data_IF_814785605330
#
_entry.id   IF_814785605330
#
_cell.length_a   1.000
_cell.length_b   1.000
_cell.length_c   1.000
_cell.angle_alpha   90.00
_cell.angle_beta   90.00
_cell.angle_gamma   90.00
#
_symmetry.space_group_name_H-M   'P 1'
#
loop_
_entity.id
_entity.type
_entity.pdbx_description
1 polymer ?
#
# COMPACT_ATOMS: atom_id res chain seq x y z
N UNK A 1 -5.89 -5.04 -19.42
CA UNK A 1 -5.78 -3.42 -20.54
C UNK A 1 -7.12 -3.57 -21.61
N UNK A 2 -7.46 -4.89 -22.15
CA UNK A 2 -8.82 -5.23 -22.60
C UNK A 2 -10.04 -5.13 -21.36
N UNK A 3 -10.12 -5.62 -20.72
CA UNK A 3 -11.51 -5.71 -20.00
C UNK A 3 -11.59 -4.08 -19.34
N UNK A 4 -10.40 -3.10 -18.73
CA UNK A 4 -10.61 -1.74 -19.11
C UNK A 4 -11.25 -1.07 -20.11
N UNK A 5 -10.54 -1.17 -21.18
CA UNK A 5 -11.41 -0.40 -22.45
C UNK A 5 -12.99 -1.04 -22.59
N UNK A 6 -13.17 -2.48 -22.25
CA UNK A 6 -14.71 -2.69 -22.50
C UNK A 6 -15.67 -1.86 -21.40
N UNK A 7 -14.93 -1.66 -20.44
CA UNK A 7 -15.38 -1.26 -19.27
C UNK A 7 -15.68 0.18 -19.31
N UNK A 8 -14.80 1.09 -19.86
CA UNK A 8 -14.51 2.43 -20.13
C UNK A 8 -15.58 2.68 -21.52
N UNK A 9 -15.53 2.22 -22.28
CA UNK A 9 -16.15 2.56 -23.36
C UNK A 9 -17.18 1.83 -23.96
N UNK A 10 -17.66 0.93 -22.94
CA UNK A 10 -18.95 0.17 -23.46
C UNK A 10 -19.25 -0.76 -24.57
N UNK A 11 -18.23 -1.32 -25.41
CA UNK A 11 -17.85 -1.65 -26.52
C UNK A 11 -17.64 -3.03 -26.51
N UNK A 12 -18.04 -3.94 -27.69
CA UNK A 12 -17.83 -5.55 -28.05
C UNK A 12 -16.26 -5.44 -29.07
N UNK A 13 -15.97 -4.12 -29.53
CA UNK A 13 -15.34 -4.11 -30.57
C UNK A 13 -13.58 -3.61 -29.65
N UNK A 14 -12.45 -4.60 -29.52
CA UNK A 14 -11.27 -4.29 -28.36
C UNK A 14 -10.16 -4.02 -29.71
N UNK A 15 -10.14 -2.62 -29.81
CA UNK A 15 -8.78 -2.25 -30.97
C UNK A 15 -7.61 -2.67 -30.87
N UNK A 16 -7.03 -2.85 -31.72
CA UNK A 16 -5.59 -3.59 -32.04
C UNK A 16 -4.35 -2.92 -30.97
N UNK A 17 -4.31 -1.99 -30.77
CA UNK A 17 -3.55 -1.02 -29.80
C UNK A 17 -3.78 -1.35 -28.55
N UNK A 18 -4.86 -1.99 -28.08
CA UNK A 18 -5.50 -2.49 -26.87
C UNK A 18 -5.36 -3.94 -26.42
N UNK A 19 -5.24 -5.18 -27.92
CA UNK A 19 -5.56 -5.88 -28.21
C UNK A 19 -4.23 -6.77 -27.61
N UNK A 20 -4.51 -7.95 -26.95
CA UNK A 20 -3.34 -8.87 -26.24
C UNK A 20 -2.85 -9.68 -27.60
N UNK A 21 -3.80 -9.99 -28.24
CA UNK A 21 -3.12 -10.31 -29.84
C UNK A 21 -2.70 -9.31 -30.83
N UNK A 22 -2.38 -8.07 -30.73
CA UNK A 22 -2.39 -7.42 -31.65
C UNK A 22 -3.10 -7.07 -32.66
N UNK A 23 -4.69 -7.55 -33.17
CA UNK A 23 -5.21 -7.78 -33.79
C UNK A 23 -6.71 -6.91 -33.39
N UNK A 24 -7.33 -6.31 -34.19
CA UNK A 24 -8.62 -6.18 -33.68
C UNK A 24 -9.59 -7.14 -33.81
N UNK A 25 -10.20 -7.30 -32.70
CA UNK A 25 -11.55 -8.26 -32.58
C UNK A 25 -12.65 -8.15 -31.84
N UNK A 26 -13.69 -8.72 -32.36
CA UNK A 26 -15.23 -8.34 -31.49
C UNK A 26 -15.43 -9.61 -30.50
N UNK A 27 -15.89 -9.01 -28.96
CA UNK A 27 -16.03 -9.89 -28.00
C UNK A 27 -18.07 -9.70 -28.53
N UNK A 28 -18.27 -11.44 -28.26
CA UNK A 28 -19.60 -11.49 -27.76
C UNK A 28 -20.84 -10.54 -26.85
N UNK A 29 -21.73 -9.86 -27.76
CA UNK A 29 -22.06 -9.28 -26.59
C UNK A 29 -22.55 -9.75 -25.12
N UNK A 30 -23.09 -11.06 -24.99
CA UNK A 30 -23.31 -11.19 -23.35
C UNK A 30 -21.81 -11.55 -23.17
N UNK A 31 -20.56 -11.46 -23.24
CA UNK A 31 -19.42 -11.45 -22.39
C UNK A 31 -19.04 -9.35 -22.36
N UNK A 32 -19.37 -9.17 -23.10
CA UNK A 32 -19.59 -7.24 -22.67
C UNK A 32 -20.57 -6.97 -21.69
N UNK A 33 -22.02 -7.71 -21.69
CA UNK A 33 -22.66 -7.04 -20.65
C UNK A 33 -22.29 -8.09 -19.50
N UNK A 34 -21.97 -9.18 -19.36
CA UNK A 34 -21.69 -9.52 -18.02
C UNK A 34 -20.05 -8.91 -17.86
N UNK A 35 -18.97 -8.00 -17.97
CA UNK A 35 -17.87 -7.71 -17.70
C UNK A 35 -18.38 -6.75 -17.30
N UNK A 36 -19.44 -6.02 -17.92
CA UNK A 36 -20.18 -4.59 -17.42
C UNK A 36 -20.88 -4.86 -16.02
N UNK A 37 -22.00 -5.92 -16.21
CA UNK A 37 -22.23 -6.04 -14.72
C UNK A 37 -21.65 -6.54 -13.38
N UNK A 38 -20.61 -7.24 -13.74
CA UNK A 38 -19.54 -7.55 -13.06
C UNK A 38 -19.12 -6.35 -12.12
N UNK A 39 -18.53 -5.04 -13.13
CA UNK A 39 -18.00 -3.79 -12.84
C UNK A 39 -18.86 -3.49 -11.85
N UNK A 40 -20.36 -3.13 -12.28
CA UNK A 40 -21.11 -2.62 -11.06
C UNK A 40 -21.64 -3.33 -10.07
N UNK A 41 -21.63 -4.26 -10.18
CA UNK A 41 -21.40 -4.82 -8.47
C UNK A 41 -20.50 -4.94 -7.86
N UNK A 42 -19.16 -4.70 -8.64
CA UNK A 42 -17.71 -4.50 -7.95
C UNK A 42 -17.84 -3.41 -7.11
N UNK A 43 -18.33 -2.09 -7.84
CA UNK A 43 -18.58 -0.82 -7.31
C UNK A 43 -19.64 -0.69 -6.64
N UNK A 44 -20.52 -1.44 -6.10
CA UNK A 44 -21.82 -1.54 -5.25
C UNK A 44 -20.96 -1.97 -4.06
N UNK A 45 -20.08 -3.27 -4.22
CA UNK A 45 -19.54 -3.85 -2.98
C UNK A 45 -18.23 -3.10 -2.59
N UNK A 46 -17.40 -2.41 -3.28
CA UNK A 46 -16.45 -1.22 -3.14
C UNK A 46 -17.38 -0.16 -2.00
N UNK A 47 -18.12 0.24 -2.18
CA UNK A 47 -18.87 1.39 -1.91
C UNK A 47 -19.60 1.07 -0.33
N UNK A 48 -19.66 0.01 -0.01
CA UNK A 48 -20.40 -0.59 0.76
C UNK A 48 -19.74 -0.80 1.87
N UNK A 49 -18.31 -1.37 1.34
CA UNK A 49 -16.86 -1.28 2.42
C UNK A 49 -16.43 -0.74 3.15
N UNK A 50 -16.30 0.62 1.91
CA UNK A 50 -15.72 2.15 2.77
C UNK A 50 -16.88 2.83 3.24
N UNK A 51 -18.15 2.42 3.13
CA UNK A 51 -19.62 2.26 4.31
C UNK A 51 -19.15 1.90 5.16
N UNK A 52 -18.73 0.96 5.37
CA UNK A 52 -18.70 0.22 6.66
C UNK A 52 -17.51 0.26 7.79
N UNK A 53 -16.79 1.05 6.94
CA UNK A 53 -15.10 1.82 7.42
C UNK A 53 -14.07 1.23 6.78
N UNK A 54 -13.82 0.71 5.51
CA UNK A 54 -12.75 0.29 5.50
C UNK A 54 -11.72 1.35 4.69
N UNK A 55 -10.25 1.05 5.30
CA UNK A 55 -9.95 2.09 4.75
C UNK A 55 -9.14 2.20 3.80
N UNK A 56 -8.99 2.63 2.85
CA UNK A 56 -8.35 3.14 1.48
C UNK A 56 -7.05 3.96 0.99
N UNK A 57 -6.33 3.69 0.92
CA UNK A 57 -5.08 4.33 0.15
C UNK A 57 -4.73 4.19 -0.60
N UNK A 58 -4.95 5.45 -1.89
CA UNK A 58 -4.21 5.42 -2.95
C UNK A 58 -3.07 5.55 -3.41
N UNK A 59 -2.52 4.15 -3.13
CA UNK A 59 -0.65 4.36 -3.60
C UNK A 59 -0.59 4.63 -5.22
N UNK A 60 0.64 5.10 -5.49
CA UNK A 60 1.09 5.20 -6.98
C UNK A 60 2.02 3.49 -6.90
N UNK A 61 2.12 2.51 -7.46
CA UNK A 61 3.31 1.64 -7.79
C UNK A 61 3.89 2.20 -9.15
N UNK A 62 5.31 2.36 -8.53
CA UNK A 62 5.99 2.34 -9.87
C UNK A 62 7.11 1.41 -9.76
N UNK A 63 6.96 0.80 -11.50
CA UNK A 63 7.51 -0.03 -12.14
C UNK A 63 8.73 0.53 -12.97
N UNK A 64 9.54 0.15 -13.73
CA UNK A 64 10.91 0.15 -14.74
C UNK A 64 10.64 -0.69 -15.94
N UNK A 65 11.24 0.54 -16.64
CA UNK A 65 11.06 0.06 -18.33
C UNK A 65 12.61 -0.66 -18.05
N UNK A 66 12.57 -1.31 -18.87
CA UNK A 66 13.84 -2.36 -19.12
C UNK A 66 14.37 -2.77 -20.73
N UNK A 67 15.78 -2.12 -20.72
CA UNK A 67 16.29 -2.21 -22.07
C UNK A 67 16.40 -3.97 -22.19
N UNK A 68 16.57 -4.72 -23.62
CA UNK A 68 17.15 -5.96 -23.44
C UNK A 68 18.26 -6.64 -22.43
N UNK A 69 18.93 -6.23 -22.03
CA UNK A 69 19.96 -6.03 -21.27
C UNK A 69 19.42 -5.90 -19.84
N UNK A 70 18.29 -6.09 -19.74
CA UNK A 70 17.69 -5.44 -18.20
C UNK A 70 17.92 -4.18 -17.35
N UNK A 71 18.07 -3.73 -17.84
CA UNK A 71 19.01 -2.44 -17.47
C UNK A 71 17.64 -1.17 -17.66
N UNK A 72 17.47 -0.40 -16.23
CA UNK A 72 16.06 0.44 -16.55
C UNK A 72 16.37 1.75 -17.31
N UNK A 73 15.64 1.77 -18.21
CA UNK A 73 15.62 2.50 -19.06
C UNK A 73 14.54 4.04 -18.68
N UNK A 74 13.67 3.81 -17.95
CA UNK A 74 12.87 4.14 -17.34
C UNK A 74 11.65 3.85 -16.72
N UNK A 75 11.07 5.19 -16.06
CA UNK A 75 10.07 4.39 -14.85
C UNK A 75 8.82 4.27 -15.88
N UNK A 76 7.74 3.92 -14.95
CA UNK A 76 6.28 3.95 -15.20
C UNK A 76 5.68 3.60 -14.26
N UNK A 77 4.23 4.64 -14.13
CA UNK A 77 3.78 4.75 -13.07
C UNK A 77 2.26 3.85 -12.94
N UNK A 78 2.17 2.75 -12.23
CA UNK A 78 1.03 1.74 -12.45
C UNK A 78 -0.51 2.49 -11.57
N UNK A 79 -1.33 2.85 -12.18
CA UNK A 79 -2.45 3.25 -11.38
C UNK A 79 -3.18 2.31 -11.53
N UNK A 80 -4.14 2.36 -10.36
CA UNK A 80 -5.24 1.34 -10.22
C UNK A 80 -6.17 1.72 -10.91
N UNK A 81 -6.85 0.82 -11.59
CA UNK A 81 -7.93 1.29 -12.46
C UNK A 81 -9.23 0.18 -12.19
N UNK A 82 -10.28 0.45 -12.83
CA UNK A 82 -11.82 0.34 -12.24
C UNK A 82 -11.54 -1.71 -12.62
N UNK A 83 -10.73 -2.31 -13.63
CA UNK A 83 -10.74 -3.55 -13.94
C UNK A 83 -10.01 -4.55 -12.79
N UNK A 84 -8.81 -3.52 -12.13
CA UNK A 84 -8.30 -3.71 -10.49
C UNK A 84 -8.91 -3.89 -10.02
N UNK A 85 -10.19 -3.47 -9.38
CA UNK A 85 -10.86 -3.01 -8.41
C UNK A 85 -11.94 -3.61 -8.65
N UNK A 86 -12.19 -4.31 -9.97
CA UNK A 86 -13.16 -5.36 -10.32
C UNK A 86 -12.60 -6.43 -9.51
N UNK A 87 -11.41 -6.95 -9.83
CA UNK A 87 -10.69 -8.35 -9.67
C UNK A 87 -10.48 -7.98 -7.60
N UNK A 88 -10.27 -6.90 -7.59
CA UNK A 88 -10.03 -6.89 -6.01
C UNK A 88 -11.14 -7.58 -5.18
N UNK A 89 -12.32 -6.52 -5.46
CA UNK A 89 -13.30 -7.02 -4.90
C UNK A 89 -14.33 -8.19 -4.93
N UNK A 90 -13.70 -8.83 -5.99
CA UNK A 90 -14.08 -10.17 -5.76
C UNK A 90 -13.26 -11.34 -5.22
N UNK A 91 -11.99 -10.82 -5.27
CA UNK A 91 -10.90 -11.37 -4.28
C UNK A 91 -11.02 -10.97 -2.55
N UNK A 92 -12.20 -10.07 -2.43
CA UNK A 92 -11.96 -10.05 -0.84
C UNK A 92 -13.32 -10.19 -0.61
N UNK A 93 -14.07 -10.43 -1.40
CA UNK A 93 -15.46 -11.49 -1.30
C UNK A 93 -15.07 -12.81 -0.71
N UNK A 94 -14.65 -13.45 -2.10
CA UNK A 94 -14.27 -14.92 -1.25
C UNK A 94 -13.68 -15.45 -0.53
N UNK A 95 -12.25 -14.48 -0.26
CA UNK A 95 -11.69 -14.42 1.42
C UNK A 95 -13.08 -14.17 2.47
N UNK A 96 -13.85 -12.94 2.29
CA UNK A 96 -14.49 -12.93 3.32
C UNK A 96 -15.31 -14.41 3.92
N UNK A 97 -15.93 -14.44 2.53
CA UNK A 97 -17.40 -15.75 2.43
C UNK A 97 -16.14 -17.13 2.99
N UNK A 98 -14.98 -17.67 2.57
CA UNK A 98 -14.62 -18.40 3.24
C UNK A 98 -14.28 -18.58 4.35
N UNK A 99 -13.71 -17.03 4.80
CA UNK A 99 -13.54 -16.94 6.68
C UNK A 99 -14.74 -17.22 7.31
N UNK A 100 -16.06 -16.92 6.83
CA UNK A 100 -17.67 -17.17 7.39
C UNK A 100 -17.90 -18.53 7.64
N UNK A 101 -17.71 -19.34 6.46
CA UNK A 101 -17.53 -20.85 7.07
C UNK A 101 -17.24 -21.20 7.89
N UNK A 102 -15.81 -20.64 7.79
CA UNK A 102 -14.70 -21.38 8.76
C UNK A 102 -15.49 -21.14 9.76
N UNK A 103 -15.78 -19.90 10.33
CA UNK A 103 -16.59 -19.52 11.73
C UNK A 103 -17.86 -20.15 12.56
N UNK A 104 -18.66 -20.87 11.31
CA UNK A 104 -19.73 -21.24 11.81
C UNK A 104 -19.67 -22.89 11.97
N UNK A 105 -18.17 -23.70 12.13
CA UNK A 105 -17.72 -24.91 12.35
C UNK A 105 -16.98 -24.83 13.22
N UNK A 106 -17.32 -24.46 14.52
CA UNK A 106 -17.29 -25.11 16.20
C UNK A 106 -16.01 -26.05 16.28
N UNK A 107 -15.01 -25.69 17.10
CA UNK A 107 -13.80 -26.70 17.08
C UNK A 107 -13.07 -27.30 16.03
N UNK A 108 -12.92 -26.34 14.82
CA UNK A 108 -12.17 -26.52 13.86
C UNK A 108 -11.33 -25.54 14.06
N UNK A 109 -9.62 -25.52 14.10
CA UNK A 109 -8.84 -24.58 14.15
C UNK A 109 -8.87 -24.21 12.20
N UNK A 110 -8.85 -22.73 12.15
CA UNK A 110 -8.56 -22.25 10.84
C UNK A 110 -7.46 -21.11 10.98
N UNK A 111 -6.77 -20.37 9.97
CA UNK A 111 -5.91 -20.06 9.25
C UNK A 111 -7.48 -18.53 9.05
N UNK A 112 -7.05 -17.00 9.67
CA UNK A 112 -7.45 -16.28 9.60
C UNK A 112 -6.27 -15.24 8.96
N UNK A 113 -6.68 -14.05 8.34
CA UNK A 113 -5.76 -13.04 7.69
C UNK A 113 -6.83 -12.22 8.55
N UNK A 114 -5.64 -11.51 10.08
CA UNK A 114 -6.15 -10.76 11.04
C UNK A 114 -5.46 -9.44 10.87
N UNK A 115 -6.01 -8.27 11.17
CA UNK A 115 -5.57 -6.87 11.64
C UNK A 115 -5.64 -6.29 12.65
N UNK A 116 -4.76 -6.06 13.63
CA UNK A 116 -5.08 -5.56 14.82
C UNK A 116 -5.57 -3.97 14.61
N UNK A 117 -5.81 -3.28 15.84
CA UNK A 117 -5.96 -2.11 16.46
C UNK A 117 -4.91 -1.50 15.53
N UNK A 118 -5.05 0.22 15.69
CA UNK A 118 -4.17 0.76 15.19
C UNK A 118 -3.75 1.00 16.56
N UNK A 119 -2.37 1.03 16.50
CA UNK A 119 -1.40 2.07 18.22
C UNK A 119 -1.59 2.88 18.52
N UNK A 120 -1.96 3.06 20.02
CA UNK A 120 -2.70 3.91 20.61
C UNK A 120 -2.03 5.24 20.50
N UNK A 121 -0.30 5.12 21.24
CA UNK A 121 0.46 6.18 21.02
C UNK A 121 0.60 7.03 19.71
N UNK A 122 0.76 6.08 18.74
CA UNK A 122 0.64 6.71 17.77
C UNK A 122 -0.55 7.60 16.80
N UNK A 123 -1.44 6.95 17.10
CA UNK A 123 -3.00 7.92 17.07
C UNK A 123 -2.88 8.89 17.90
N UNK A 124 -2.24 9.00 19.20
CA UNK A 124 -2.21 10.20 19.91
C UNK A 124 -1.64 11.06 19.71
N UNK A 125 -0.11 10.81 19.08
CA UNK A 125 0.56 11.28 18.51
C UNK A 125 0.13 11.86 16.75
N UNK A 126 -0.61 11.48 16.13
CA UNK A 126 -1.22 11.78 14.54
C UNK A 126 -2.33 12.74 15.01
N UNK A 127 -3.58 12.65 16.16
CA UNK A 127 -3.71 13.82 16.81
C UNK A 127 -3.99 15.06 17.23
N UNK A 128 -2.41 14.60 17.77
CA UNK A 128 -2.08 16.31 18.41
C UNK A 128 -1.23 16.78 17.17
N UNK A 129 -0.76 16.28 15.87
CA UNK A 129 -0.26 16.60 14.68
C UNK A 129 -1.46 17.36 13.92
N UNK A 130 -2.19 16.74 13.62
CA UNK A 130 -3.08 17.39 12.88
C UNK A 130 -3.93 18.08 13.45
N UNK A 131 -4.66 18.73 15.00
CA UNK A 131 -4.75 19.37 15.68
C UNK A 131 -3.71 20.85 15.11
N UNK A 132 -2.69 20.61 15.37
CA UNK A 132 -1.81 22.23 14.82
C UNK A 132 -2.22 22.29 13.37
N UNK A 133 -2.69 21.43 12.50
CA UNK A 133 -2.90 21.44 10.82
C UNK A 133 -4.42 21.76 10.79
N UNK A 134 -5.11 22.14 12.14
CA UNK A 134 -6.28 22.78 12.22
C UNK A 134 -7.83 21.73 11.80
N UNK A 135 -7.07 20.37 11.94
CA UNK A 135 -8.00 19.40 11.88
C UNK A 135 -8.70 18.77 13.03
N UNK A 136 -9.74 18.47 13.71
CA UNK A 136 -10.28 18.14 14.67
C UNK A 136 -10.60 16.55 14.74
N UNK A 137 -9.86 16.09 14.91
CA UNK A 137 -10.28 14.66 14.87
C UNK A 137 -9.93 13.71 16.13
N UNK A 138 -10.91 13.12 16.63
CA UNK A 138 -10.27 12.14 17.85
C UNK A 138 -10.18 10.65 17.69
N UNK A 139 -10.00 9.87 17.60
CA UNK A 139 -9.44 8.50 17.29
C UNK A 139 -9.32 7.58 19.06
N UNK A 140 -9.99 7.64 19.76
CA UNK A 140 -10.14 7.46 21.13
C UNK A 140 -11.46 6.36 20.76
N UNK A 141 -12.24 6.59 20.06
CA UNK A 141 -13.79 6.15 20.31
C UNK A 141 -13.55 4.88 19.01
N UNK A 142 -13.44 3.55 19.49
CA UNK A 142 -13.38 2.54 18.43
C UNK A 142 -14.52 2.40 17.52
N UNK A 143 -15.58 2.42 17.68
CA UNK A 143 -16.59 2.75 17.08
C UNK A 143 -16.81 3.71 16.07
N UNK A 144 -16.34 4.80 16.23
CA UNK A 144 -16.11 5.49 15.10
C UNK A 144 -14.62 6.27 14.48
N UNK A 145 -14.01 5.27 14.94
CA UNK A 145 -12.68 5.29 14.36
C UNK A 145 -12.09 5.39 12.72
N UNK A 146 -12.76 3.76 12.66
CA UNK A 146 -13.33 4.11 10.89
C UNK A 146 -13.20 5.20 10.08
N UNK A 147 -14.42 5.42 11.23
CA UNK A 147 -15.01 6.85 10.30
C UNK A 147 -14.88 7.61 10.33
N UNK A 148 -13.46 8.02 11.22
CA UNK A 148 -12.93 9.75 11.79
C UNK A 148 -11.77 9.44 10.47
N UNK A 149 -10.62 8.36 10.47
CA UNK A 149 -9.95 8.33 9.78
C UNK A 149 -10.43 8.84 8.08
N UNK A 150 -11.67 7.78 7.61
CA UNK A 150 -12.09 8.13 6.09
C UNK A 150 -12.51 9.35 6.24
N UNK A 151 -13.04 9.95 7.10
CA UNK A 151 -13.29 11.61 6.56
C UNK A 151 -12.03 12.63 6.70
N UNK A 152 -11.05 12.25 7.88
CA UNK A 152 -9.86 13.13 7.36
C UNK A 152 -8.51 12.75 6.32
N UNK A 153 -8.91 11.39 5.98
CA UNK A 153 -8.72 10.99 4.23
C UNK A 153 -9.07 11.70 3.53
N UNK A 154 -10.24 12.09 3.26
CA UNK A 154 -11.27 12.62 2.33
C UNK A 154 -11.19 14.24 2.25
N UNK A 155 -11.26 14.59 3.64
CA UNK A 155 -10.71 16.31 3.82
C UNK A 155 -9.33 16.73 2.99
N UNK A 156 -8.63 15.43 3.39
CA UNK A 156 -7.17 16.23 2.78
C UNK A 156 -6.83 15.79 1.92
N UNK A 157 -7.69 14.99 1.38
CA UNK A 157 -7.38 14.65 -0.77
C UNK A 157 -6.43 15.99 -1.61
N UNK A 158 -6.92 16.93 -1.13
CA UNK A 158 -6.28 17.90 -2.65
C UNK A 158 -5.51 19.31 -1.54
N UNK A 159 -5.52 18.73 0.49
CA UNK A 159 -4.33 19.79 0.91
C UNK A 159 -3.04 19.24 0.61
N UNK A 160 -2.02 20.39 1.35
CA UNK A 160 -0.69 19.63 1.08
C UNK A 160 -0.23 19.05 2.01
N UNK A 161 -0.67 18.63 2.88
CA UNK A 161 -0.64 18.08 4.21
C UNK A 161 -0.50 16.77 3.76
N UNK A 162 -1.55 15.90 2.97
CA UNK A 162 -1.51 15.18 2.11
C UNK A 162 -1.18 13.97 2.82
N UNK A 163 0.31 14.00 2.11
CA UNK A 163 1.50 13.50 2.29
C UNK A 163 1.86 12.78 3.73
N UNK A 164 2.24 13.72 4.54
CA UNK A 164 2.25 13.49 5.69
C UNK A 164 1.70 12.92 6.63
N UNK A 165 -0.01 13.21 6.61
CA UNK A 165 -1.53 12.66 7.27
C UNK A 165 -1.76 11.01 6.80
N UNK A 166 -1.74 10.93 5.41
CA UNK A 166 -1.37 9.42 5.05
C UNK A 166 -0.06 8.70 5.53
N UNK A 167 0.82 9.53 5.85
CA UNK A 167 1.78 8.18 6.45
C UNK A 167 2.17 8.16 7.50
N UNK A 168 1.52 8.96 8.63
CA UNK A 168 1.41 9.17 10.05
C UNK A 168 -0.17 8.19 10.39
N UNK A 169 -1.03 7.82 9.37
CA UNK A 169 -1.95 7.16 9.46
C UNK A 169 -1.78 5.72 9.36
N UNK A 170 -0.96 5.90 8.05
CA UNK A 170 -0.14 4.11 7.94
C UNK A 170 0.72 3.98 8.64
N UNK A 171 1.50 4.21 9.50
CA UNK A 171 2.57 4.53 10.46
C UNK A 171 1.80 4.56 12.12
N UNK A 172 0.78 4.86 12.28
CA UNK A 172 -0.06 4.45 13.15
C UNK A 172 -1.07 2.70 13.23
N UNK A 173 -0.90 2.28 12.02
CA UNK A 173 -1.91 0.87 11.85
C UNK A 173 -0.82 -0.51 12.13
N UNK A 174 -1.36 -1.30 12.66
CA UNK A 174 -1.11 -2.39 13.42
C UNK A 174 0.04 -3.52 11.82
N UNK A 175 0.47 -4.43 11.86
CA UNK A 175 0.51 -5.37 10.92
C UNK A 175 -0.41 -6.22 10.96
N UNK A 176 -1.02 -6.58 9.34
CA UNK A 176 -1.57 -7.94 9.29
C UNK A 176 -0.78 -8.90 9.40
N UNK A 177 -1.62 -10.12 10.05
CA UNK A 177 -0.27 -11.38 10.23
C UNK A 177 -1.60 -12.36 10.22
N UNK A 178 -0.75 -13.77 10.05
CA UNK A 178 -2.07 -15.30 10.19
C UNK A 178 -1.93 -15.43 11.80
N UNK A 179 -3.35 -16.03 11.76
CA UNK A 179 -3.37 -16.83 13.33
C UNK A 179 -3.99 -17.36 13.26
N UNK A 180 -4.93 -18.47 14.01
CA UNK A 180 -5.86 -19.91 14.10
C UNK A 180 -6.65 -18.61 14.82
N UNK A 181 -6.35 -17.59 15.71
CA UNK A 181 -7.26 -16.97 16.14
C UNK A 181 -8.10 -15.61 15.48
N UNK A 182 -9.27 -15.77 15.38
CA UNK A 182 -9.74 -14.44 14.39
C UNK A 182 -10.02 -13.31 15.36
N UNK A 183 -9.49 -12.41 15.21
CA UNK A 183 -9.63 -11.28 15.81
C UNK A 183 -10.42 -9.77 14.98
N UNK A 184 -10.81 -10.42 13.78
CA UNK A 184 -10.98 -9.38 12.73
C UNK A 184 -9.67 -8.70 11.73
N UNK A 185 -10.65 -7.63 10.46
CA UNK A 185 -9.42 -7.07 9.73
C UNK A 185 -9.73 -5.58 9.78
N UNK A 186 -8.93 -4.98 10.72
CA UNK A 186 -8.94 -3.85 11.27
C UNK A 186 -9.37 -2.81 9.69
N UNK A 187 -8.23 -2.92 9.31
CA UNK A 187 -7.91 -1.79 7.58
C UNK A 187 -9.14 -2.42 6.62
N UNK A 188 -9.63 -3.47 6.52
CA UNK A 188 -10.70 -3.90 5.66
C UNK A 188 -12.36 -3.92 6.08
N UNK A 189 -12.04 -3.51 7.41
CA UNK A 189 -13.16 -3.50 8.68
C UNK A 189 -14.19 -4.71 8.83
N UNK A 190 -13.50 -6.14 8.30
CA UNK A 190 -14.04 -7.32 8.15
C UNK A 190 -13.70 -8.18 9.16
N UNK A 191 -14.69 -8.51 9.94
CA UNK A 191 -15.20 -9.19 11.46
C UNK A 191 -14.64 -10.29 10.79
N UNK A 192 -14.23 -11.51 10.26
CA UNK A 192 -13.89 -12.81 9.73
C UNK A 192 -13.00 -11.88 8.15
N UNK A 193 -12.00 -12.92 8.08
CA UNK A 193 -11.30 -12.51 7.01
C UNK A 193 -9.96 -13.61 6.93
N UNK A 194 -9.89 -14.04 6.09
CA UNK A 194 -8.91 -15.37 5.19
C UNK A 194 -8.57 -14.82 3.94
N UNK A 195 -7.11 -15.15 3.93
CA UNK A 195 -6.70 -15.47 2.29
C UNK A 195 -6.88 -16.69 1.91
N UNK A 196 -7.70 -16.36 0.60
CA UNK A 196 -7.92 -17.57 -0.25
C UNK A 196 -7.63 -17.62 -2.09
N UNK A 197 -7.56 -16.97 -2.67
CA UNK A 197 -7.52 -16.28 -3.48
C UNK A 197 -6.21 -16.39 -4.43
N UNK A 198 -5.16 -17.06 -3.84
CA UNK A 198 -4.15 -16.79 -3.95
C UNK A 198 -3.16 -17.89 -3.99
N UNK A 199 -3.43 -19.29 -4.42
CA UNK A 199 -2.83 -20.41 -3.67
C UNK A 199 -1.31 -20.82 -4.62
N UNK A 200 -1.20 -20.11 -5.88
CA UNK A 200 0.05 -20.21 -6.55
C UNK A 200 0.98 -19.48 -5.88
N UNK A 201 1.01 -18.31 -5.30
CA UNK A 201 2.27 -17.79 -4.34
C UNK A 201 1.90 -17.40 -2.89
N UNK A 202 1.05 -17.75 -2.25
CA UNK A 202 0.44 -18.09 -0.97
C UNK A 202 0.48 -19.19 -0.28
N UNK A 203 1.06 -20.07 0.19
CA UNK A 203 1.24 -21.63 0.44
C UNK A 203 -0.10 -21.42 1.69
N UNK A 204 -0.05 -20.30 2.13
CA UNK A 204 -1.48 -20.25 3.46
C UNK A 204 -2.62 -20.85 2.55
N UNK A 205 -2.84 -20.34 1.25
CA UNK A 205 -4.22 -20.28 0.61
C UNK A 205 -4.30 -21.61 0.65
N UNK A 206 -3.33 -22.60 0.31
CA UNK A 206 -3.24 -23.67 0.14
C UNK A 206 -3.88 -24.46 1.28
N UNK A 207 -3.56 -24.29 2.21
CA UNK A 207 -4.02 -24.94 3.47
C UNK A 207 -5.14 -24.62 3.94
N UNK A 208 -5.79 -22.92 3.50
CA UNK A 208 -7.01 -22.99 3.39
C UNK A 208 -7.97 -23.50 2.47
N UNK A 209 -7.43 -23.74 0.98
CA UNK A 209 -8.09 -24.71 0.11
C UNK A 209 -8.51 -26.01 0.71
N UNK A 210 -7.46 -26.97 1.36
CA UNK A 210 -7.48 -28.21 1.63
C UNK A 210 -8.65 -28.00 3.30
N UNK A 211 -8.39 -27.21 4.21
CA UNK A 211 -9.12 -27.35 4.76
C UNK A 211 -10.41 -27.08 4.48
N UNK A 212 -11.08 -26.18 3.65
CA UNK A 212 -11.99 -25.64 2.88
C UNK A 212 -12.95 -26.91 2.46
N UNK A 213 -11.99 -27.58 1.50
CA UNK A 213 -12.42 -29.08 1.16
C UNK A 213 -13.07 -30.51 1.63
N UNK A 214 -12.55 -30.17 3.23
CA UNK A 214 -12.61 -30.69 4.13
C UNK A 214 -14.11 -30.90 4.71
N UNK A 215 -14.41 -29.83 5.04
CA UNK A 215 -15.65 -29.09 5.67
C UNK A 215 -16.49 -29.63 4.76
N UNK A 216 -16.05 -29.25 3.18
CA UNK A 216 -17.53 -29.36 2.07
C UNK A 216 -17.80 -30.91 2.40
N UNK A 217 -16.49 -31.51 2.02
CA UNK A 217 -16.45 -33.26 2.10
C UNK A 217 -17.39 -33.51 3.66
N UNK A 218 -17.23 -33.15 4.32
CA UNK A 218 -18.13 -33.72 5.62
C UNK A 218 -16.77 -34.60 6.42
N UNK A 219 -15.36 -34.45 6.33
CA UNK A 219 -14.59 -35.27 6.76
C UNK A 219 -14.32 -34.91 7.82
N UNK A 220 -13.73 -35.27 8.70
CA UNK A 220 -13.27 -35.11 10.71
C UNK A 220 -11.60 -35.51 10.12
N UNK A 221 -10.94 -34.46 10.24
CA UNK A 221 -9.87 -34.74 10.58
C UNK A 221 -9.34 -34.32 12.18
N UNK A 222 -8.00 -34.74 12.48
CA UNK A 222 -7.59 -34.17 13.97
C UNK A 222 -6.69 -33.14 13.66
N UNK A 223 -7.26 -32.22 14.42
CA UNK A 223 -6.64 -30.49 14.26
C UNK A 223 -5.05 -30.77 14.07
N UNK A 224 -4.94 -30.14 12.79
CA UNK A 224 -3.43 -29.54 12.79
C UNK A 224 -3.04 -28.87 13.67
N UNK A 225 -2.36 -29.67 15.11
CA UNK A 225 -1.75 -29.35 16.18
C UNK A 225 -0.52 -27.65 15.82
N UNK A 226 0.07 -28.17 14.49
CA UNK A 226 1.24 -27.21 14.36
C UNK A 226 0.90 -25.67 13.18
N UNK A 227 -0.91 -25.78 13.11
CA UNK A 227 -1.00 -25.06 12.41
C UNK A 227 -0.57 -23.12 12.90
N UNK A 228 -0.77 -23.40 14.63
CA UNK A 228 -0.16 -21.58 14.94
C UNK A 228 1.40 -21.40 14.75
N UNK A 229 2.21 -22.56 14.63
CA UNK A 229 3.56 -22.45 14.34
C UNK A 229 2.93 -21.84 12.79
N UNK A 230 2.51 -22.72 12.05
CA UNK A 230 2.83 -22.53 10.50
C UNK A 230 2.56 -20.98 10.08
N UNK A 231 0.95 -20.38 10.89
CA UNK A 231 0.57 -18.72 11.14
C UNK A 231 1.69 -18.18 10.92
N UNK A 232 2.81 -18.33 12.29
CA UNK A 232 3.42 -17.70 12.32
C UNK A 232 5.00 -17.40 11.79
N UNK A 233 5.39 -18.80 11.29
CA UNK A 233 6.49 -18.84 9.96
C UNK A 233 6.13 -18.48 9.03
N UNK A 234 4.64 -18.69 8.56
CA UNK A 234 4.26 -17.67 7.09
C UNK A 234 4.29 -16.48 6.95
N UNK A 235 3.73 -15.63 8.26
CA UNK A 235 3.82 -14.45 8.68
C UNK A 235 5.29 -13.39 7.92
N UNK A 236 6.09 -14.37 8.88
CA UNK A 236 7.82 -14.08 8.78
C UNK A 236 7.84 -14.02 7.21
N UNK A 237 7.46 -15.33 6.58
CA UNK A 237 8.21 -15.50 5.27
C UNK A 237 7.44 -14.23 4.38
N UNK A 238 6.20 -14.02 4.65
CA UNK A 238 5.74 -12.38 4.10
C UNK A 238 6.40 -11.29 4.06
N UNK A 239 6.93 -11.59 5.76
CA UNK A 239 7.49 -10.13 5.97
C UNK A 239 8.99 -10.23 5.24
N UNK A 240 9.56 -11.32 5.39
CA UNK A 240 11.34 -11.64 4.73
C UNK A 240 11.06 -11.30 2.69
N UNK A 241 9.81 -11.76 1.93
CA UNK A 241 9.64 -11.62 0.69
C UNK A 241 9.04 -9.81 0.69
N UNK A 242 8.12 -9.21 1.49
CA UNK A 242 7.90 -7.75 1.67
C UNK A 242 9.78 -7.10 1.49
N UNK A 243 10.25 -7.36 1.69
CA UNK A 243 11.30 -6.65 2.18
C UNK A 243 12.51 -7.01 1.15
N UNK A 244 12.32 -8.59 0.46
CA UNK A 244 13.07 -8.51 -0.36
C UNK A 244 12.56 -7.74 -1.86
N UNK A 245 11.18 -7.40 -1.91
CA UNK A 245 10.72 -6.63 -2.65
C UNK A 245 11.09 -5.46 -2.49
N UNK A 246 10.78 -4.74 -2.00
CA UNK A 246 11.24 -3.14 -1.46
C UNK A 246 12.80 -3.30 -2.04
N UNK A 247 13.77 -4.21 -1.42
CA UNK A 247 15.40 -3.84 -2.08
C UNK A 247 15.28 -4.62 -3.06
N UNK A 248 14.45 -4.99 -3.93
CA UNK A 248 14.56 -5.19 -5.41
C UNK A 248 14.44 -3.77 -6.12
N UNK A 249 12.99 -3.31 -5.75
CA UNK A 249 12.53 -2.37 -5.87
C UNK A 249 13.95 -0.83 -6.04
N UNK A 250 14.47 -1.00 -4.51
CA UNK A 250 15.67 0.18 -4.34
C UNK A 250 16.69 -0.13 -5.11
N UNK A 251 17.06 -1.29 -5.44
CA UNK A 251 18.46 -1.56 -6.30
C UNK A 251 18.00 -0.85 -7.86
N UNK A 252 16.66 -1.24 -8.63
CA UNK A 252 16.49 -0.79 -9.89
C UNK A 252 16.38 0.83 -9.36
N UNK A 253 15.61 1.51 -8.33
CA UNK A 253 16.18 2.49 -8.27
C UNK A 253 17.23 3.76 -8.43
N UNK A 254 18.19 3.07 -7.93
CA UNK A 254 19.45 2.75 -7.66
C UNK A 254 20.39 3.15 -9.05
N UNK A 255 20.28 2.22 -9.51
CA UNK A 255 20.58 1.82 -11.21
C UNK A 255 20.08 2.73 -12.21
N UNK A 256 19.06 2.75 -12.15
CA UNK A 256 18.21 4.12 -12.98
C UNK A 256 18.86 5.62 -13.01
N UNK A 257 19.11 5.52 -11.19
CA UNK A 257 19.69 7.38 -10.98
C UNK A 257 21.05 7.17 -11.41
N UNK A 258 21.84 6.26 -11.27
CA UNK A 258 23.51 6.41 -11.48
C UNK A 258 23.89 7.13 -12.83
N UNK A 259 22.20 7.19 -14.16
CA UNK A 259 22.60 7.91 -15.37
C UNK A 259 22.30 9.10 -15.18
N UNK A 260 22.05 9.71 -13.51
CA UNK A 260 21.52 11.06 -13.28
C UNK A 260 22.03 11.88 -12.48
N UNK A 261 23.45 11.58 -12.27
CA UNK A 261 24.16 12.32 -11.18
C UNK A 261 24.25 13.71 -11.25
N UNK A 262 24.22 14.76 -10.88
CA UNK A 262 24.58 15.98 -11.05
C UNK A 262 22.97 16.51 -11.82
N UNK A 263 22.13 15.87 -11.22
CA UNK A 263 21.09 16.54 -12.24
C UNK A 263 19.84 16.63 -11.23
N UNK A 264 18.65 17.93 -11.55
CA UNK A 264 18.45 18.67 -10.29
C UNK A 264 16.79 17.93 -10.76
N UNK A 265 15.59 17.64 -9.54
CA UNK A 265 14.93 17.25 -9.62
C UNK A 265 14.06 17.76 -8.37
N UNK A 266 12.73 18.17 -8.87
CA UNK A 266 11.38 18.53 -7.43
C UNK A 266 10.96 16.91 -7.06
N UNK A 267 11.42 17.12 -5.60
CA UNK A 267 10.65 15.93 -5.31
C UNK A 267 9.97 16.27 -3.63
N UNK A 268 9.35 15.52 -2.78
CA UNK A 268 8.90 15.82 -1.63
C UNK A 268 9.90 14.89 -0.49
N UNK A 269 9.44 15.52 0.38
CA UNK A 269 9.90 14.93 2.00
C UNK A 269 8.96 14.08 2.23
N UNK A 270 9.22 12.24 1.87
CA UNK A 270 9.21 11.26 2.40
C UNK A 270 9.09 10.45 3.67
N UNK A 271 10.24 11.08 4.22
CA UNK A 271 10.88 10.77 5.71
C UNK A 271 11.80 11.04 6.12
N UNK A 272 11.42 11.80 7.63
CA UNK A 272 12.73 12.56 8.49
C UNK A 272 13.21 11.76 9.50
N UNK A 273 14.64 11.95 9.82
CA UNK A 273 14.67 10.81 10.93
C UNK A 273 16.10 11.48 11.10
N UNK A 274 16.49 11.60 13.15
CA UNK A 274 17.90 12.15 13.30
C UNK A 274 19.23 12.16 12.24
N UNK A 275 19.11 11.48 11.69
CA UNK A 275 20.66 11.82 10.67
C UNK A 275 20.10 12.38 8.65
N UNK A 276 19.13 12.55 8.85
CA UNK A 276 18.59 13.69 7.88
C UNK A 276 17.34 13.23 7.18
N UNK A 277 16.87 13.52 5.89
CA UNK A 277 15.44 13.67 5.60
C UNK A 277 15.50 12.49 4.45
N UNK A 278 14.75 11.93 3.91
CA UNK A 278 14.52 10.96 2.69
C UNK A 278 13.85 12.13 1.91
N UNK A 279 13.98 11.83 0.55
CA UNK A 279 13.10 12.50 -0.43
C UNK A 279 12.40 12.06 -1.76
N UNK A 280 11.74 11.55 -2.06
CA UNK A 280 10.75 10.78 -3.33
C UNK A 280 10.91 12.09 -4.87
N UNK A 281 11.18 12.19 -5.49
CA UNK A 281 11.56 12.77 -6.68
C UNK A 281 9.96 12.76 -7.50
N UNK A 282 9.51 13.12 -7.40
CA UNK A 282 7.99 13.78 -7.85
C UNK A 282 7.89 12.98 -9.29
N UNK A 283 9.16 13.24 -10.45
CA UNK A 283 9.19 12.28 -11.51
C UNK A 283 8.96 11.22 -11.87
N UNK A 284 9.98 10.48 -10.76
CA UNK A 284 10.19 9.32 -11.07
C UNK A 284 10.16 8.24 -10.16
N UNK A 285 9.54 9.13 -9.35
CA UNK A 285 9.25 7.96 -7.56
C UNK A 285 10.73 7.33 -6.77
N UNK A 286 11.93 7.63 -7.49
CA UNK A 286 13.10 7.60 -6.85
C UNK A 286 13.15 7.73 -5.39
N UNK A 287 13.76 7.03 -4.25
CA UNK A 287 13.84 7.50 -2.80
C UNK A 287 15.27 7.99 -2.87
N UNK A 288 15.84 9.08 -2.72
CA UNK A 288 17.04 9.49 -2.05
C UNK A 288 17.27 10.17 -0.36
N UNK A 289 18.27 10.19 -0.17
CA UNK A 289 18.62 10.31 1.31
C UNK A 289 19.67 11.84 1.29
N UNK A 290 19.01 12.64 2.07
CA UNK A 290 20.38 13.83 2.50
C UNK A 290 20.34 13.80 3.84
N UNK A 291 21.77 13.65 3.71
CA UNK A 291 22.31 13.92 5.15
C UNK A 291 22.22 15.36 6.45
N UNK A 292 21.88 14.96 7.36
CA UNK A 292 21.68 16.17 7.91
C UNK A 292 22.85 17.36 8.14
N UNK A 293 23.85 16.68 7.85
CA UNK A 293 25.08 17.57 7.86
C UNK A 293 25.32 18.53 6.16
N UNK A 294 24.43 18.19 5.42
CA UNK A 294 24.29 18.39 3.93
C UNK A 294 23.25 19.13 3.83
N UNK A 295 22.07 19.76 4.62
CA UNK A 295 21.38 20.77 5.24
C UNK A 295 21.88 21.72 5.13
N UNK A 296 21.63 23.01 4.19
CA UNK A 296 21.95 24.47 4.20
C UNK A 296 21.90 24.92 5.16
N UNK A 297 23.10 26.22 5.26
CA UNK A 297 22.70 27.09 6.57
C UNK A 297 22.49 27.18 7.63
N UNK A 298 22.37 25.88 8.85
CA UNK A 298 22.26 26.00 10.03
C UNK A 298 22.78 24.30 10.31
N UNK A 299 22.44 24.73 12.13
CA UNK A 299 22.31 23.06 12.38
C UNK A 299 21.11 22.48 12.64
N UNK A 300 20.69 21.72 12.44
CA UNK A 300 19.07 20.77 12.25
C UNK A 300 18.83 20.06 13.66
N UNK A 301 18.30 20.17 14.06
CA UNK A 301 17.51 18.98 14.75
C UNK A 301 16.04 18.69 14.74
N UNK A 302 16.46 17.32 14.82
CA UNK A 302 14.85 16.33 14.82
C UNK A 302 14.39 16.26 16.34
N UNK A 303 13.08 16.87 15.77
CA UNK A 303 11.89 16.61 16.51
C UNK A 303 10.81 15.72 16.40
N UNK A 304 11.45 14.42 16.77
CA UNK A 304 10.52 13.10 16.35
C UNK A 304 9.27 13.18 16.97
N UNK A 305 8.50 13.65 18.27
CA UNK A 305 7.37 14.21 18.28
C UNK A 305 6.16 15.10 17.56
N UNK A 306 7.27 15.66 16.63
CA UNK A 306 6.50 16.82 15.74
C UNK A 306 6.63 16.11 14.11
N UNK A 307 7.47 15.48 13.90
CA UNK A 307 8.33 14.41 12.35
C UNK A 307 8.65 15.82 11.58
N UNK A 308 9.26 16.39 12.27
CA UNK A 308 10.08 17.82 11.87
C UNK A 308 11.27 17.99 11.99
N UNK A 309 12.54 18.42 10.89
CA UNK A 309 13.75 18.59 11.02
C UNK A 309 13.92 20.19 11.12
N UNK A 310 14.19 21.03 12.47
CA UNK A 310 14.27 22.12 12.80
C UNK A 310 15.41 22.72 12.69
N UNK A 311 15.80 23.96 11.88
CA UNK A 311 17.27 24.51 12.41
C UNK A 311 17.02 25.46 13.51
N UNK A 312 18.40 25.74 14.35
CA UNK A 312 18.61 25.52 15.61
C UNK A 312 18.75 27.54 15.50
N UNK A 313 19.20 27.64 14.40
CA UNK A 313 19.47 29.39 14.55
C UNK A 313 18.31 29.76 13.88
N UNK A 314 18.49 29.75 12.22
CA UNK A 314 17.38 30.07 10.98
C UNK A 314 15.70 29.72 11.59
N UNK A 315 15.25 28.91 12.43
CA UNK A 315 14.15 28.20 12.65
C UNK A 315 13.50 27.89 11.44
N UNK A 316 14.05 27.16 10.35
CA UNK A 316 13.48 27.17 8.90
C UNK A 316 13.06 25.16 9.72
N UNK A 317 12.14 25.21 8.68
CA UNK A 317 11.75 23.95 9.57
C UNK A 317 11.48 23.30 7.87
N UNK A 318 11.99 21.54 8.24
CA UNK A 318 11.21 20.62 6.63
C UNK A 318 10.71 19.92 7.68
N UNK A 319 9.54 19.53 6.96
CA UNK A 319 8.18 18.63 6.65
C UNK A 319 7.93 17.68 6.01
N UNK A 320 7.05 16.58 6.44
CA UNK A 320 6.66 15.19 5.71
C UNK A 320 5.99 16.28 4.77
N UNK A 321 5.80 15.72 3.19
CA UNK A 321 5.37 15.97 2.65
C UNK A 321 5.57 17.80 2.15
N UNK A 322 6.85 18.57 2.71
CA UNK A 322 7.52 19.79 2.12
C UNK A 322 7.68 19.01 0.59
N UNK A 323 7.48 19.96 -0.47
CA UNK A 323 8.34 20.36 -1.86
C UNK A 323 9.87 20.86 -1.82
N UNK A 324 10.65 20.00 -2.00
CA UNK A 324 12.20 20.51 -2.48
C UNK A 324 12.78 20.27 -3.66
N UNK A 325 13.77 21.34 -4.20
CA UNK A 325 14.71 21.52 -5.24
C UNK A 325 15.76 20.39 -4.03
N UNK A 326 16.18 19.47 -5.54
CA UNK A 326 17.08 18.76 -4.76
C UNK A 326 18.23 18.27 -5.90
N UNK A 327 19.36 18.30 -5.80
CA UNK A 327 20.18 17.36 -6.70
C UNK A 327 20.70 16.29 -6.38
N UNK A 328 21.26 15.42 -7.37
CA UNK A 328 21.80 14.11 -7.33
C UNK A 328 22.57 14.36 -7.01
N UNK A 329 23.71 13.79 -6.26
CA UNK A 329 24.80 14.49 -5.79
C UNK A 329 25.54 12.63 -5.64
N UNK A 330 25.12 11.65 -5.33
CA UNK A 330 26.01 10.40 -5.61
C UNK A 330 24.77 9.16 -5.95
N UNK A 331 25.33 7.72 -5.93
CA UNK A 331 24.72 7.04 -5.79
C UNK A 331 25.85 5.72 -5.78
N UNK A 332 25.39 4.82 -4.49
CA UNK A 332 26.39 3.79 -3.89
C UNK A 332 25.21 2.71 -4.08
N UNK A 333 25.65 1.72 -5.42
CA UNK A 333 24.97 0.13 -5.54
C UNK A 333 25.10 -0.60 -4.27
N UNK A 334 26.25 -0.43 -3.68
CA UNK A 334 26.13 -1.57 -3.16
C UNK A 334 25.03 -1.26 -1.83
N UNK A 335 25.44 -0.28 -1.21
CA UNK A 335 24.51 0.02 0.21
C UNK A 335 22.89 0.22 -0.96
N UNK A 336 23.03 0.50 -1.61
CA UNK A 336 21.20 0.89 -2.31
C UNK A 336 21.07 1.97 -1.75
N UNK A 337 21.80 3.09 -2.02
CA UNK A 337 21.64 4.10 -1.72
C UNK A 337 21.92 5.47 -2.65
N UNK A 338 21.15 6.54 -2.64
CA UNK A 338 20.73 7.23 -3.93
C UNK A 338 21.06 8.75 -2.73
N UNK A 339 21.97 9.21 -2.69
CA UNK A 339 22.09 10.46 -1.89
C UNK A 339 22.30 12.06 -2.72
N UNK A 340 21.43 13.16 -2.15
CA UNK A 340 20.85 13.57 -2.65
C UNK A 340 21.42 15.08 -2.31
N UNK A 341 21.22 16.41 -3.10
CA UNK A 341 21.88 17.65 -1.83
C UNK A 341 20.57 18.85 -1.81
N UNK A 342 20.52 19.00 -1.26
CA UNK A 342 19.31 19.94 -0.81
C UNK A 342 19.99 21.81 -1.65
N UNK A 343 19.05 22.18 -2.35
CA UNK A 343 19.28 23.37 -3.22
C UNK A 343 18.34 24.32 -2.42
N UNK A 344 16.79 23.95 -2.55
CA UNK A 344 16.14 25.12 -2.05
C UNK A 344 14.91 24.37 -1.11
N UNK A 345 13.94 25.43 -0.52
CA UNK A 345 12.59 24.38 -0.03
C UNK A 345 11.91 25.21 -1.04
N UNK A 346 11.26 25.01 -1.80
CA UNK A 346 9.21 25.30 -2.99
C UNK A 346 8.83 25.96 -2.23
#
# INVERSE_FOLDING_TARGET
KEAQFIIENKTTTVPREISLTKKEYKINKKLKEGIVLLNKIAKKLRQERITKGSILFNKKEVGFVLNKEKEPIGTKIKETKESNNLVEEYMLLANKEVAEIFSKKKNKKNVYRVHDLPNEEKLISLERIIKKLGYNYRFDNMNNMHKNINKLLLEISAAPEKNLIDTLVIRSMSKAKYNTKNIGHFGLSFKKYTHFTSPIRRYLDIIVHRNLQRILLGTTTKGDKTLEEKCFYLSEREDLATKAERSSIKFMQVKYMSSKINKQFVGTISGIMERGIFVEINKNKCEGFIKIKDLPNDYFVFKEKEYLMLGRHTKEEYRLGDEVLVKVGGVDEHKKRIDLLLIEKL
#
